data_IF_143029941580
#
_entry.id   IF_143029941580
#
_cell.length_a   1.000
_cell.length_b   1.000
_cell.length_c   1.000
_cell.angle_alpha   90.00
_cell.angle_beta   90.00
_cell.angle_gamma   90.00
#
_symmetry.space_group_name_H-M   'P 1'
#
loop_
_entity.id
_entity.type
_entity.pdbx_description
1 polymer ?
#
# COMPACT_ATOMS: atom_id res chain seq x y z
N UNK A 1 5.65 79.18 -1.00
CA UNK A 1 6.36 77.75 -0.40
C UNK A 1 5.48 76.64 -1.51
N UNK A 2 6.32 75.81 -1.27
CA UNK A 2 6.39 74.58 -2.46
C UNK A 2 7.16 74.22 -3.68
N UNK A 3 8.03 73.29 -3.41
CA UNK A 3 9.19 73.16 -3.86
C UNK A 3 9.11 71.52 -4.73
N UNK A 4 10.04 72.32 -5.72
CA UNK A 4 10.49 71.47 -6.72
C UNK A 4 10.41 69.77 -6.65
N UNK A 5 9.89 69.71 -8.27
CA UNK A 5 10.10 68.30 -8.83
C UNK A 5 11.66 67.86 -8.49
N UNK A 6 11.95 66.77 -8.04
CA UNK A 6 13.26 66.09 -8.31
C UNK A 6 12.78 64.81 -8.58
N UNK A 7 13.63 64.53 -9.49
CA UNK A 7 13.62 62.74 -9.89
C UNK A 7 14.21 62.03 -8.73
N UNK A 8 14.11 60.77 -9.00
CA UNK A 8 15.31 59.60 -8.17
C UNK A 8 15.06 58.49 -8.23
N UNK A 9 15.45 57.69 -9.40
CA UNK A 9 15.07 56.23 -9.91
C UNK A 9 15.37 55.55 -8.31
N UNK A 10 14.62 54.69 -8.11
CA UNK A 10 15.62 53.78 -7.04
C UNK A 10 15.03 52.19 -7.44
N UNK A 11 15.47 51.11 -8.50
CA UNK A 11 15.33 49.98 -8.87
C UNK A 11 15.16 49.10 -7.56
N UNK A 12 14.25 48.41 -6.56
CA UNK A 12 15.01 47.63 -5.84
C UNK A 12 14.41 45.90 -6.36
N UNK A 13 15.37 45.53 -6.46
CA UNK A 13 15.38 43.93 -7.49
C UNK A 13 15.14 43.19 -6.04
N UNK A 14 13.81 42.67 -6.18
CA UNK A 14 13.41 41.57 -5.53
C UNK A 14 13.93 40.68 -5.79
N UNK A 15 15.68 40.16 -4.76
CA UNK A 15 16.28 38.79 -4.99
C UNK A 15 15.40 37.76 -4.37
N UNK A 16 14.41 37.00 -4.87
CA UNK A 16 13.76 35.98 -4.08
C UNK A 16 14.58 34.90 -4.45
N UNK A 17 15.78 34.57 -3.64
CA UNK A 17 16.44 33.11 -3.15
C UNK A 17 15.77 31.91 -3.50
N UNK A 18 15.86 31.87 -4.95
CA UNK A 18 14.99 30.24 -5.17
C UNK A 18 15.66 29.10 -4.67
N UNK A 19 15.49 29.24 -3.34
CA UNK A 19 16.27 27.40 -2.74
C UNK A 19 15.55 26.78 -3.97
N UNK A 20 16.41 25.42 -4.20
CA UNK A 20 15.67 24.59 -4.82
C UNK A 20 15.16 23.85 -3.73
N UNK A 21 14.12 23.73 -3.14
CA UNK A 21 13.26 22.47 -2.88
C UNK A 21 13.85 21.26 -3.77
N UNK A 22 14.59 20.52 -3.34
CA UNK A 22 14.87 19.29 -4.01
C UNK A 22 13.39 18.72 -3.75
N UNK A 23 12.63 19.28 -4.09
CA UNK A 23 10.73 17.93 -3.93
C UNK A 23 11.71 16.77 -4.16
N UNK A 24 11.38 16.13 -2.59
CA UNK A 24 11.56 14.63 -2.41
C UNK A 24 10.46 14.27 -3.74
N UNK A 25 11.25 13.58 -4.89
CA UNK A 25 10.59 12.87 -6.34
C UNK A 25 10.15 11.81 -5.60
N UNK A 26 9.06 11.34 -5.44
CA UNK A 26 8.88 9.47 -5.53
C UNK A 26 9.77 8.97 -6.57
N UNK A 27 10.10 7.77 -6.09
CA UNK A 27 11.38 7.38 -6.97
C UNK A 27 10.24 6.31 -8.40
N UNK A 28 10.65 7.26 -9.60
CA UNK A 28 10.04 6.81 -10.37
C UNK A 28 9.77 5.04 -10.81
N UNK A 29 9.31 4.21 -10.30
CA UNK A 29 9.81 2.64 -10.50
C UNK A 29 9.43 2.12 -11.77
N UNK A 30 10.68 1.93 -12.00
CA UNK A 30 10.24 0.79 -13.04
C UNK A 30 9.16 -0.57 -13.11
N UNK A 31 8.26 -0.56 -13.59
CA UNK A 31 7.81 -1.64 -13.54
C UNK A 31 8.71 -2.93 -12.81
N UNK A 32 7.88 -3.20 -11.46
CA UNK A 32 8.92 -4.44 -10.59
C UNK A 32 8.72 -5.70 -11.34
N UNK A 33 10.29 -5.85 -12.08
CA UNK A 33 10.20 -7.18 -12.58
C UNK A 33 10.74 -8.15 -11.14
N UNK A 34 10.08 -8.98 -10.90
CA UNK A 34 10.55 -9.58 -9.61
C UNK A 34 11.87 -10.47 -9.41
N UNK A 35 12.80 -9.81 -9.35
CA UNK A 35 14.09 -10.96 -9.61
C UNK A 35 14.20 -10.93 -8.13
N UNK A 36 14.32 -12.47 -7.42
CA UNK A 36 14.57 -12.89 -6.54
C UNK A 36 15.87 -12.83 -5.43
N UNK A 37 15.23 -12.78 -4.45
CA UNK A 37 16.39 -12.27 -3.43
C UNK A 37 16.20 -13.35 -2.81
N UNK A 38 16.76 -13.92 -2.34
CA UNK A 38 17.04 -15.56 -0.90
C UNK A 38 17.04 -14.95 0.45
N UNK A 39 15.95 -16.03 1.13
CA UNK A 39 14.94 -15.71 2.44
C UNK A 39 13.63 -15.50 1.84
N UNK A 40 13.13 -16.57 1.52
CA UNK A 40 12.07 -16.88 0.19
C UNK A 40 10.73 -16.70 0.92
N UNK A 41 9.98 -16.03 1.01
CA UNK A 41 8.37 -16.54 0.58
C UNK A 41 8.55 -17.02 -0.38
N UNK A 42 8.08 -18.52 -0.31
CA UNK A 42 8.40 -19.26 -1.16
C UNK A 42 7.04 -18.79 -2.64
N UNK A 43 6.60 -18.44 -2.66
CA UNK A 43 5.35 -17.75 -3.41
C UNK A 43 4.43 -18.85 -2.88
N UNK A 44 4.09 -19.45 -2.17
CA UNK A 44 2.93 -20.68 -1.98
C UNK A 44 2.05 -20.11 -2.53
N UNK A 45 1.64 -19.88 -3.71
CA UNK A 45 0.34 -19.65 -4.63
C UNK A 45 -0.48 -20.96 -3.81
N UNK A 46 -1.90 -20.37 -3.54
CA UNK A 46 -3.01 -21.57 -3.38
C UNK A 46 -3.05 -22.32 -4.97
N UNK A 47 -3.20 -23.20 -4.91
CA UNK A 47 -3.10 -24.41 -6.06
C UNK A 47 -3.69 -23.53 -7.11
N UNK A 48 -4.88 -22.42 -7.55
CA UNK A 48 -5.90 -21.97 -8.15
C UNK A 48 -5.42 -21.04 -8.46
N UNK A 49 -4.08 -20.15 -8.48
CA UNK A 49 -3.36 -18.84 -8.62
C UNK A 49 -3.96 -17.82 -8.06
N UNK A 50 -5.02 -17.70 -7.73
CA UNK A 50 -6.15 -17.36 -7.53
C UNK A 50 -6.60 -16.14 -6.18
N UNK A 51 -6.59 -14.75 -6.20
CA UNK A 51 -6.19 -14.00 -4.86
C UNK A 51 -6.92 -14.49 -3.97
N UNK A 52 -7.58 -15.09 -2.88
CA UNK A 52 -9.19 -15.36 -2.34
C UNK A 52 -9.41 -13.93 -1.08
N UNK A 53 -10.63 -13.78 -0.90
CA UNK A 53 -10.92 -12.96 0.25
C UNK A 53 -11.21 -11.22 -0.50
N UNK A 54 -11.52 -12.09 -1.98
CA UNK A 54 -11.53 -10.65 -3.01
C UNK A 54 -13.17 -10.44 -3.61
N UNK A 55 -13.89 -9.65 -3.22
CA UNK A 55 -15.28 -9.04 -3.71
C UNK A 55 -15.46 -8.10 -4.56
N UNK A 56 -15.58 -8.03 -5.82
CA UNK A 56 -15.98 -7.41 -6.88
C UNK A 56 -16.62 -6.94 -7.03
N UNK A 57 -17.37 -5.72 -6.91
CA UNK A 57 -18.85 -5.22 -7.53
C UNK A 57 -19.09 -4.23 -8.52
N UNK A 58 -19.47 -4.39 -9.49
CA UNK A 58 -19.80 -3.65 -10.78
C UNK A 58 -20.43 -2.37 -10.41
N UNK A 59 -19.66 -0.81 -10.47
CA UNK A 59 -20.65 0.10 -10.53
C UNK A 59 -21.64 0.56 -11.47
N UNK A 60 -20.48 0.53 -12.91
CA UNK A 60 -20.47 0.79 -14.14
C UNK A 60 -19.98 -0.52 -14.97
N UNK A 61 -20.02 0.30 -16.14
CA UNK A 61 -19.31 -0.63 -17.24
C UNK A 61 -18.16 -1.15 -17.43
N UNK A 62 -17.48 0.22 -16.86
CA UNK A 62 -15.54 0.96 -16.72
C UNK A 62 -15.46 0.87 -14.96
N UNK A 63 -16.14 1.43 -13.92
CA UNK A 63 -16.08 1.20 -12.87
C UNK A 63 -16.41 0.45 -11.74
N UNK A 64 -15.61 -0.28 -10.91
CA UNK A 64 -15.61 -1.15 -9.93
C UNK A 64 -15.45 -0.46 -8.97
N UNK A 65 -16.12 -1.46 -7.54
CA UNK A 65 -15.79 -1.48 -6.06
C UNK A 65 -15.39 -2.89 -5.78
N UNK A 66 -14.17 -2.68 -5.42
CA UNK A 66 -13.40 -3.91 -5.01
C UNK A 66 -12.88 -3.86 -3.51
N UNK A 67 -13.78 -5.10 -2.65
CA UNK A 67 -13.40 -5.61 -1.29
C UNK A 67 -12.46 -6.61 -0.88
N UNK A 68 -11.32 -6.23 0.14
CA UNK A 68 -9.88 -7.00 -0.07
C UNK A 68 -10.35 -7.49 1.69
N UNK A 69 -10.00 -8.65 1.64
CA UNK A 69 -10.27 -9.27 3.19
C UNK A 69 -8.56 -9.47 3.03
N UNK A 70 -8.15 -8.51 4.37
CA UNK A 70 -6.27 -8.72 4.31
C UNK A 70 -5.65 -10.20 4.53
N UNK A 71 -6.80 -10.62 5.07
CA UNK A 71 -6.37 -12.23 5.97
C UNK A 71 -6.50 -13.51 5.25
N UNK A 72 -7.49 -13.19 4.27
CA UNK A 72 -7.57 -14.54 3.20
C UNK A 72 -6.70 -14.36 2.16
N UNK A 73 -6.05 -12.74 1.71
CA UNK A 73 -5.25 -12.25 0.67
C UNK A 73 -4.31 -12.05 1.20
N UNK A 74 -4.03 -12.95 2.28
CA UNK A 74 -1.79 -13.21 2.96
C UNK A 74 -1.51 -11.64 2.82
N UNK A 75 -2.47 -10.11 2.90
CA UNK A 75 -1.86 -9.06 2.80
C UNK A 75 -0.91 -8.71 3.91
N UNK A 76 -0.95 -9.71 4.93
CA UNK A 76 0.08 -9.45 5.95
C UNK A 76 2.13 -9.86 5.40
N UNK A 77 2.01 -10.99 4.94
CA UNK A 77 3.14 -11.78 4.48
C UNK A 77 3.71 -10.66 3.15
N UNK A 78 2.65 -10.84 2.22
CA UNK A 78 3.01 -9.72 1.19
C UNK A 78 3.30 -7.89 1.65
N UNK A 79 2.69 -7.67 2.43
CA UNK A 79 3.00 -6.40 2.99
C UNK A 79 4.65 -6.18 3.46
N UNK A 80 4.72 -7.56 4.57
CA UNK A 80 6.21 -7.69 4.87
C UNK A 80 7.46 -7.47 3.99
N UNK A 81 6.90 -8.73 2.53
CA UNK A 81 8.13 -8.74 1.69
C UNK A 81 8.36 -7.03 0.88
N UNK A 82 7.36 -6.67 0.25
CA UNK A 82 7.11 -5.12 -0.42
C UNK A 82 7.83 -4.23 0.66
N UNK A 83 8.20 -4.37 2.17
CA UNK A 83 8.43 -3.40 2.84
C UNK A 83 9.73 -3.60 2.81
N UNK A 84 9.87 -5.21 2.77
CA UNK A 84 11.92 -5.35 3.12
C UNK A 84 12.53 -4.89 1.56
N UNK A 85 11.66 -5.32 0.83
CA UNK A 85 12.57 -5.06 -0.50
C UNK A 85 12.96 -3.49 -0.68
N UNK A 86 11.43 -2.42 -0.69
CA UNK A 86 11.61 -1.01 -0.73
C UNK A 86 12.82 -0.84 0.31
N UNK A 87 12.70 -1.03 1.64
CA UNK A 87 13.83 -0.64 2.77
C UNK A 87 15.43 -1.35 2.06
N UNK A 88 15.40 -2.41 1.57
CA UNK A 88 16.71 -2.94 1.06
C UNK A 88 16.96 -2.25 0.03
N UNK A 89 16.33 -1.74 -0.87
CA UNK A 89 16.94 -0.38 -1.87
C UNK A 89 17.28 0.65 -1.44
N UNK A 90 16.53 1.51 -0.89
CA UNK A 90 17.03 2.43 0.49
C UNK A 90 17.76 2.36 1.16
N UNK A 91 18.56 1.37 2.11
CA UNK A 91 19.53 1.10 2.43
C UNK A 91 20.81 0.92 1.29
N UNK A 92 20.51 1.08 0.24
CA UNK A 92 21.75 1.33 -0.97
C UNK A 92 22.06 2.69 -1.41
N UNK A 93 20.64 3.46 -0.86
CA UNK A 93 21.37 4.92 -1.31
C UNK A 93 21.90 5.41 0.04
N UNK A 94 22.77 6.67 -0.57
CA UNK A 94 24.04 6.98 0.68
C UNK A 94 22.74 7.97 0.76
N UNK A 95 22.60 8.58 2.00
CA UNK A 95 21.62 9.66 2.75
C UNK A 95 23.33 10.13 3.54
N UNK A 96 22.30 11.41 3.21
CA UNK A 96 23.71 13.06 4.04
C UNK A 96 23.95 12.37 5.44
N UNK A 97 25.11 12.81 5.80
CA UNK A 97 25.08 12.78 7.76
C UNK A 97 24.48 11.37 7.83
N UNK A 98 24.46 10.36 7.31
CA UNK A 98 24.15 8.88 8.07
C UNK A 98 25.48 7.74 7.56
N UNK A 99 25.41 6.46 8.41
CA UNK A 99 25.74 5.66 7.61
C UNK A 99 25.67 4.62 6.61
N UNK A 100 26.71 4.94 5.77
CA UNK A 100 26.06 3.82 4.52
C UNK A 100 24.83 2.39 5.37
N UNK A 101 23.82 2.26 4.58
CA UNK A 101 23.50 0.96 4.96
C UNK A 101 22.30 1.65 5.88
N UNK A 102 22.19 2.65 6.26
CA UNK A 102 21.41 2.99 7.37
C UNK A 102 20.23 4.23 6.93
N UNK A 103 18.39 3.93 7.18
CA UNK A 103 17.81 4.73 6.44
C UNK A 103 17.51 5.70 7.44
N UNK A 104 17.26 7.12 7.45
CA UNK A 104 16.95 8.10 8.25
C UNK A 104 15.58 7.70 9.09
N UNK A 105 15.60 8.08 10.33
CA UNK A 105 14.47 7.73 11.43
C UNK A 105 13.63 8.09 10.98
N UNK A 106 12.80 9.48 10.50
CA UNK A 106 12.33 9.88 10.32
C UNK A 106 11.80 9.91 8.76
N UNK A 107 12.38 9.03 7.88
CA UNK A 107 11.94 8.47 6.48
C UNK A 107 11.32 7.40 6.80
N UNK A 108 11.40 6.25 7.88
CA UNK A 108 10.70 5.52 8.32
C UNK A 108 9.07 5.27 7.87
N UNK A 109 8.72 6.17 8.58
CA UNK A 109 7.00 6.37 8.52
C UNK A 109 6.70 6.57 7.22
N UNK A 110 7.33 7.41 6.20
CA UNK A 110 7.12 7.70 4.64
C UNK A 110 7.41 5.86 3.59
N UNK A 111 8.33 5.10 4.33
CA UNK A 111 8.33 4.11 3.68
C UNK A 111 7.65 2.76 4.10
N UNK A 112 6.91 2.91 5.56
CA UNK A 112 5.27 1.88 5.67
C UNK A 112 4.19 2.54 4.77
N UNK A 113 4.03 3.62 5.19
CA UNK A 113 3.25 4.26 4.04
C UNK A 113 2.89 3.88 2.75
N UNK A 114 4.34 3.84 2.25
CA UNK A 114 4.76 3.59 0.92
C UNK A 114 4.16 1.92 0.89
N UNK A 115 4.60 1.08 1.49
CA UNK A 115 4.73 0.01 1.72
C UNK A 115 3.07 -0.62 1.13
N UNK A 116 2.50 0.09 2.62
CA UNK A 116 1.03 0.35 2.30
C UNK A 116 -0.18 -0.10 1.19
N UNK A 117 0.18 1.13 0.37
CA UNK A 117 -0.62 1.63 -0.34
C UNK A 117 0.04 0.81 -1.53
N UNK A 118 1.30 0.46 -1.53
CA UNK A 118 1.61 -0.16 -2.88
C UNK A 118 1.02 -1.84 -2.62
N UNK A 119 0.98 -2.71 -1.71
CA UNK A 119 -0.10 -3.58 -1.44
C UNK A 119 -0.97 -3.63 -1.79
N UNK A 120 -1.75 -2.57 -0.90
CA UNK A 120 -3.04 -2.05 -1.63
C UNK A 120 -3.30 -2.25 -3.41
N UNK A 121 -2.62 -1.21 -4.21
CA UNK A 121 -2.77 -1.24 -5.34
C UNK A 121 -2.51 -2.84 -6.18
N UNK A 122 -1.10 -3.19 -5.75
CA UNK A 122 -1.03 -4.32 -6.09
C UNK A 122 -2.11 -5.41 -6.55
N UNK A 123 -2.72 -5.53 -4.88
CA UNK A 123 -3.78 -6.81 -5.01
C UNK A 123 -5.04 -6.42 -5.82
N UNK A 124 -5.35 -5.04 -5.73
CA UNK A 124 -6.66 -4.74 -6.84
C UNK A 124 -6.19 -5.47 -7.98
N UNK A 125 -4.74 -4.63 -8.76
CA UNK A 125 -4.77 -4.59 -10.68
C UNK A 125 -4.72 -6.33 -10.36
N UNK A 126 -4.45 -6.88 -9.99
CA UNK A 126 -4.13 -8.66 -9.98
C UNK A 126 -5.40 -9.00 -9.26
N UNK A 127 -6.30 -8.58 -9.13
CA UNK A 127 -7.66 -9.02 -8.74
C UNK A 127 -8.44 -8.38 -9.68
N UNK A 128 -8.77 -7.56 -10.35
CA UNK A 128 -8.92 -7.29 -11.67
C UNK A 128 -8.28 -8.18 -12.69
N UNK A 129 -7.51 -8.29 -12.90
CA UNK A 129 -6.32 -9.37 -13.62
C UNK A 129 -7.29 -10.92 -13.84
N UNK A 130 -7.05 -11.20 -12.79
CA UNK A 130 -7.82 -12.65 -12.31
C UNK A 130 -9.51 -12.89 -12.28
N UNK A 131 -10.05 -12.13 -12.47
CA UNK A 131 -11.31 -11.74 -12.67
C UNK A 131 -11.54 -11.49 -14.32
N UNK A 132 -11.05 -11.21 -15.14
CA UNK A 132 -10.92 -10.70 -16.69
C UNK A 132 -11.21 -9.31 -16.98
N UNK A 133 -10.89 -8.67 -15.84
CA UNK A 133 -11.04 -6.98 -16.06
C UNK A 133 -9.54 -6.23 -16.42
N UNK A 134 -9.82 -5.83 -17.61
CA UNK A 134 -8.59 -5.15 -17.78
C UNK A 134 -8.34 -3.85 -17.40
N UNK A 135 -7.42 -3.65 -16.48
CA UNK A 135 -7.10 -2.21 -15.92
C UNK A 135 -6.95 -0.86 -17.20
N UNK A 136 -7.28 0.06 -16.92
CA UNK A 136 -6.41 1.50 -17.86
C UNK A 136 -5.33 2.04 -17.13
N UNK A 137 -5.01 2.36 -17.68
CA UNK A 137 -3.68 3.18 -17.77
C UNK A 137 -3.52 3.56 -16.61
N UNK A 138 -4.57 4.77 -16.40
CA UNK A 138 -4.72 5.55 -15.62
C UNK A 138 -5.39 4.81 -14.07
N UNK A 139 -5.76 3.91 -14.25
CA UNK A 139 -6.66 2.75 -13.15
C UNK A 139 -5.31 2.72 -11.49
N UNK A 140 -4.43 2.80 -11.44
CA UNK A 140 -3.36 2.98 -10.54
C UNK A 140 -3.37 4.27 -9.79
N UNK A 141 -3.78 5.47 -10.79
CA UNK A 141 -3.62 6.77 -10.37
C UNK A 141 -5.20 7.26 -9.31
N UNK A 142 -5.82 6.45 -10.66
CA UNK A 142 -7.41 7.10 -10.30
C UNK A 142 -8.02 6.53 -9.12
N UNK A 143 -7.83 5.12 -8.52
CA UNK A 143 -8.21 4.07 -7.86
C UNK A 143 -7.98 5.24 -6.13
N UNK A 144 -9.97 4.69 -5.35
CA UNK A 144 -9.10 5.54 -4.21
C UNK A 144 -9.21 3.85 -3.08
N UNK A 145 -8.48 4.48 -2.12
CA UNK A 145 -8.55 3.04 -0.82
C UNK A 145 -9.55 3.57 0.49
N UNK A 146 -10.70 3.16 0.11
CA UNK A 146 -11.45 3.70 1.91
C UNK A 146 -11.42 2.52 2.45
N UNK A 147 -11.84 2.80 3.64
CA UNK A 147 -12.39 1.82 4.84
C UNK A 147 -11.56 0.62 5.35
N UNK A 148 -10.04 1.24 5.40
CA UNK A 148 -9.07 0.32 6.04
C UNK A 148 -8.98 -0.24 7.46
N UNK A 149 -9.72 -1.58 7.69
CA UNK A 149 -9.64 -1.91 8.83
C UNK A 149 -8.31 -2.69 9.20
N UNK A 150 -7.16 -2.54 10.36
CA UNK A 150 -6.59 -3.12 11.01
C UNK A 150 -6.71 -4.35 12.32
N UNK A 151 -6.11 -4.89 12.40
CA UNK A 151 -6.19 -5.93 13.90
C UNK A 151 -5.69 -4.60 14.66
N UNK A 152 -6.43 -4.49 15.93
CA UNK A 152 -6.03 -3.96 17.32
C UNK A 152 -4.85 -5.00 17.83
N UNK A 153 -3.63 -3.66 18.11
CA UNK A 153 -2.01 -3.91 18.89
C UNK A 153 -2.78 -4.48 20.28
N UNK A 154 -2.68 -5.13 20.75
CA UNK A 154 -2.53 -5.78 21.93
C UNK A 154 -2.21 -4.96 22.99
N UNK A 155 -3.37 -3.90 23.33
CA UNK A 155 -2.34 -2.62 24.20
C UNK A 155 -1.11 -2.77 25.21
N UNK A 156 -0.24 -2.61 24.84
CA UNK A 156 1.43 -2.61 25.46
C UNK A 156 0.92 -1.99 27.08
N UNK A 157 0.56 -3.57 28.19
CA UNK A 157 0.41 -3.37 29.75
C UNK A 157 0.62 -4.67 30.16
N UNK A 158 0.01 -5.49 29.35
CA UNK A 158 0.10 -7.27 29.29
C UNK A 158 1.67 -7.28 29.23
N UNK A 159 2.82 -7.02 29.41
CA UNK A 159 4.34 -7.90 28.72
C UNK A 159 4.78 -8.40 30.19
N UNK A 160 4.35 -8.71 30.47
CA UNK A 160 5.18 -10.30 31.24
C UNK A 160 6.34 -9.42 32.35
N UNK A 161 5.95 -8.74 33.11
CA UNK A 161 6.94 -8.52 34.37
C UNK A 161 7.26 -9.67 34.58
N UNK A 162 8.66 -10.29 34.87
CA UNK A 162 9.14 -11.11 35.32
C UNK A 162 8.95 -11.28 36.88
N UNK A 163 7.71 -11.93 37.12
CA UNK A 163 7.50 -12.41 37.78
C UNK A 163 7.88 -13.50 39.32
N UNK A 164 9.01 -13.46 39.82
CA UNK A 164 9.18 -14.57 40.97
C UNK A 164 8.34 -14.87 41.50
N UNK A 165 7.86 -16.39 41.94
CA UNK A 165 6.90 -17.59 42.36
C UNK A 165 6.32 -16.95 43.91
N UNK A 166 4.94 -17.03 43.74
CA UNK A 166 4.06 -17.41 44.82
C UNK A 166 2.47 -17.46 44.86
N UNK A 167 2.08 -18.20 45.18
CA UNK A 167 0.82 -18.85 44.87
C UNK A 167 -0.46 -18.21 44.69
N UNK A 168 -1.62 -18.62 44.02
CA UNK A 168 -2.87 -18.97 44.41
C UNK A 168 -3.86 -17.16 44.02
N UNK A 169 -4.14 -16.76 43.00
CA UNK A 169 -5.44 -16.94 42.84
C UNK A 169 -5.89 -16.35 41.40
N UNK A 170 -6.44 -17.24 40.60
CA UNK A 170 -6.50 -17.15 38.58
C UNK A 170 -8.02 -16.51 38.84
N UNK A 171 -8.05 -15.11 38.38
CA UNK A 171 -8.84 -14.67 37.66
C UNK A 171 -8.73 -14.59 36.44
N UNK A 172 -10.20 -15.00 35.29
CA UNK A 172 -9.34 -15.44 34.45
C UNK A 172 -9.05 -13.68 33.32
N UNK A 173 -8.14 -14.35 32.30
CA UNK A 173 -7.29 -13.25 31.85
C UNK A 173 -8.52 -13.55 30.23
N UNK A 174 -9.05 -12.14 30.35
CA UNK A 174 -10.03 -11.57 29.40
C UNK A 174 -8.72 -11.49 27.95
N UNK A 175 -9.05 -13.00 27.33
CA UNK A 175 -8.96 -13.23 26.19
C UNK A 175 -9.54 -12.71 25.02
N UNK A 176 -9.62 -11.60 25.14
CA UNK A 176 -10.73 -10.60 23.84
C UNK A 176 -10.49 -10.71 22.94
N UNK A 177 -10.53 -11.44 21.97
CA UNK A 177 -9.96 -11.59 20.42
C UNK A 177 -9.71 -9.86 20.13
N UNK A 178 -9.07 -9.61 19.16
CA UNK A 178 -8.39 -8.65 18.84
C UNK A 178 -9.61 -8.22 17.91
N UNK A 179 -10.01 -6.77 18.12
CA UNK A 179 -11.07 -6.55 17.38
C UNK A 179 -10.45 -6.10 15.99
N UNK A 180 -11.34 -5.72 15.11
CA UNK A 180 -10.65 -5.67 13.63
C UNK A 180 -11.35 -3.65 14.17
N UNK A 181 -10.70 -2.73 13.72
CA UNK A 181 -10.71 -1.53 13.72
C UNK A 181 -10.87 -1.14 12.40
N UNK A 182 -11.86 -0.20 11.86
CA UNK A 182 -11.85 0.28 10.74
C UNK A 182 -11.69 1.72 10.47
N UNK A 183 -10.87 2.41 9.73
CA UNK A 183 -10.29 3.64 9.40
C UNK A 183 -10.81 3.95 8.10
N UNK A 184 -11.29 5.32 7.81
CA UNK A 184 -11.26 5.71 6.52
C UNK A 184 -10.39 5.86 5.42
N UNK A 185 -9.27 6.69 5.86
CA UNK A 185 -8.22 6.60 5.43
C UNK A 185 -7.13 5.53 5.93
N UNK A 186 -5.91 4.89 4.71
CA UNK A 186 -4.59 4.66 5.15
C UNK A 186 -4.01 4.90 6.30
N UNK A 187 -3.64 6.45 6.01
CA UNK A 187 -3.19 7.67 6.99
C UNK A 187 -3.50 7.61 8.16
N UNK A 188 -4.84 7.51 8.14
CA UNK A 188 -5.49 6.75 10.12
C UNK A 188 -4.96 5.35 10.22
N UNK A 189 -5.24 4.54 9.83
CA UNK A 189 -4.48 3.16 10.15
C UNK A 189 -3.06 3.14 10.48
N UNK A 190 -2.59 3.90 9.87
CA UNK A 190 -0.92 3.74 9.98
C UNK A 190 -0.54 4.96 11.60
N UNK A 191 -1.60 5.64 11.19
CA UNK A 191 -1.20 6.80 13.02
C UNK A 191 -1.80 5.68 14.12
N UNK A 192 -3.03 4.80 13.66
CA UNK A 192 -3.02 3.79 14.96
C UNK A 192 -2.70 3.07 15.36
N UNK A 193 -0.93 2.69 14.33
CA UNK A 193 0.21 2.03 14.62
C UNK A 193 0.23 0.79 13.28
N UNK A 194 -0.49 0.74 12.34
CA UNK A 194 -0.05 -0.49 11.37
C UNK A 194 1.21 -0.43 10.98
N UNK A 195 1.51 -2.04 11.22
CA UNK A 195 3.11 -1.76 10.85
C UNK A 195 3.31 -3.06 9.95
N UNK A 196 3.96 -3.20 8.76
CA UNK A 196 4.43 -4.13 8.05
C UNK A 196 4.61 -5.71 8.27
N UNK A 197 3.55 -6.35 7.68
CA UNK A 197 3.49 -7.83 8.16
C UNK A 197 2.33 -7.60 8.98
N UNK A 198 1.83 -6.76 9.78
CA UNK A 198 0.53 -6.92 10.32
C UNK A 198 -0.79 -6.92 9.03
N UNK A 199 -1.67 -7.63 8.89
CA UNK A 199 -2.74 -7.90 7.84
C UNK A 199 -3.81 -6.56 7.98
N UNK A 200 -4.23 -6.26 6.99
CA UNK A 200 -5.35 -5.17 6.63
C UNK A 200 -6.43 -5.20 5.95
N UNK A 201 -7.50 -4.96 6.26
CA UNK A 201 -8.35 -4.99 4.88
C UNK A 201 -8.95 -3.80 3.98
N UNK A 202 -9.24 -3.70 3.26
CA UNK A 202 -10.14 -2.89 2.45
C UNK A 202 -10.59 -2.32 1.91
N UNK A 203 -11.44 -1.57 1.04
CA UNK A 203 -12.11 -1.45 -0.08
C UNK A 203 -12.14 -0.08 -0.89
N UNK A 204 -11.73 -0.66 -2.18
CA UNK A 204 -10.89 0.05 -3.10
C UNK A 204 -12.27 0.50 -4.16
N UNK A 205 -12.50 2.25 -4.03
CA UNK A 205 -13.28 2.68 -5.24
C UNK A 205 -12.60 3.30 -6.09
N UNK A 206 -13.85 3.49 -7.63
CA UNK A 206 -13.36 4.33 -8.61
C UNK A 206 -12.13 2.86 -9.08
N UNK A 207 -12.77 1.29 -9.26
CA UNK A 207 -10.97 1.07 -9.81
C UNK A 207 -11.35 0.68 -11.35
N UNK A 208 -11.00 1.43 -12.39
CA UNK A 208 -11.34 1.59 -13.79
C UNK A 208 -11.15 0.66 -14.79
N UNK A 209 -11.53 -0.31 -15.56
CA UNK A 209 -11.47 -1.02 -15.99
C UNK A 209 -12.13 -1.65 -17.43
N UNK A 210 -11.87 -2.50 -18.16
CA UNK A 210 -12.74 -3.05 -19.11
C UNK A 210 -12.68 -4.35 -19.05
N UNK A 211 -14.04 -4.80 -18.33
CA UNK A 211 -13.97 -6.90 -18.75
C UNK A 211 -14.16 -7.32 -19.97
N UNK A 212 -13.37 -7.95 -20.23
CA UNK A 212 -12.61 -8.84 -21.42
C UNK A 212 -13.60 -9.78 -21.94
N UNK A 213 -14.32 -10.00 -22.37
CA UNK A 213 -14.82 -11.13 -23.40
C UNK A 213 -14.41 -11.83 -23.75
N UNK A 214 -14.81 -13.38 -23.29
CA UNK A 214 -13.75 -14.32 -23.66
C UNK A 214 -14.03 -14.74 -25.46
N UNK A 215 -12.79 -14.60 -25.94
CA UNK A 215 -12.96 -14.45 -27.67
C UNK A 215 -12.84 -15.67 -27.66
N UNK A 216 -14.14 -16.00 -28.70
CA UNK A 216 -14.69 -17.42 -28.86
C UNK A 216 -13.73 -17.78 -29.83
N UNK A 217 -12.38 -18.30 -29.94
CA UNK A 217 -11.45 -18.66 -30.88
C UNK A 217 -12.15 -20.00 -31.36
N UNK A 218 -12.53 -19.48 -33.34
CA UNK A 218 -13.23 -20.23 -33.98
C UNK A 218 -12.59 -21.75 -34.10
N UNK A 219 -12.22 -22.84 -32.81
CA UNK A 219 -11.73 -23.87 -33.13
C UNK A 219 -12.51 -25.18 -32.95
N UNK A 220 -13.63 -24.80 -32.38
CA UNK A 220 -14.92 -25.55 -32.09
C UNK A 220 -16.02 -25.80 -33.40
N UNK A 221 -15.82 -24.86 -34.21
CA UNK A 221 -16.98 -24.82 -35.63
C UNK A 221 -16.66 -26.09 -36.22
N UNK A 222 -15.65 -26.83 -36.59
CA UNK A 222 -15.19 -27.89 -37.27
C UNK A 222 -15.97 -29.23 -36.75
N UNK A 223 -15.84 -29.16 -35.32
CA UNK A 223 -16.04 -30.79 -34.74
C UNK A 223 -17.83 -30.87 -34.74
N UNK A 224 -18.40 -29.45 -35.20
CA UNK A 224 -20.06 -29.69 -35.27
C UNK A 224 -19.98 -30.02 -36.86
N UNK A 225 -19.49 -30.25 -37.43
CA UNK A 225 -19.86 -30.51 -39.01
C UNK A 225 -19.25 -31.87 -39.43
N UNK A 226 -19.22 -32.19 -38.43
CA UNK A 226 -18.52 -34.40 -38.56
C UNK A 226 -19.65 -35.40 -38.01
N UNK A 227 -20.58 -34.75 -37.87
CA UNK A 227 -22.13 -36.19 -37.07
C UNK A 227 -23.51 -35.85 -38.34
#
# INVERSE_FOLDING_TARGET
>A
MMNKFHQIRLLLAASIIALPVKAFQPPTFRRLSVLRAEGEWNGEVVEDGRIRGCIITPVSETDFTIQIDGTEADLGNFGAAVYKKITADAKTQRFQGFRPGTIPPHLMPAYKAFAMDEVARETILEAMQQNSIRPFDSARSDMLIEQVSILEKPKKGQGKGKKKKSDADSQPVDDTPAGWVTFDTMKEALTAGWEPGQTFSFVARNCKGQKVKPVETKRDVLQSLSD
#
